data_IF_061926238123
#
_entry.id   IF_061926238123
#
_cell.length_a   1.000
_cell.length_b   1.000
_cell.length_c   1.000
_cell.angle_alpha   90.00
_cell.angle_beta   90.00
_cell.angle_gamma   90.00
#
_symmetry.space_group_name_H-M   'P 1'
#
loop_
_entity.id
_entity.type
_entity.pdbx_description
1 polymer ?
#
# COMPACT_ATOMS: atom_id res chain seq x y z
N UNK A 1 20.71 -7.50 -6.12
CA UNK A 1 20.64 -7.03 -4.72
C UNK A 1 19.83 -6.03 -4.24
N UNK A 2 19.11 -6.09 -3.88
CA UNK A 2 17.22 -5.47 -3.39
C UNK A 2 17.90 -4.31 -2.39
N UNK A 3 17.34 -2.74 -2.76
CA UNK A 3 17.83 -1.77 -2.08
C UNK A 3 16.96 -1.74 -0.84
N UNK A 4 17.79 -1.75 0.85
CA UNK A 4 17.75 -1.81 1.73
C UNK A 4 16.92 -0.20 2.48
N UNK A 5 17.41 0.48 1.59
CA UNK A 5 17.49 1.73 2.29
C UNK A 5 15.74 2.66 1.99
N UNK A 6 15.02 2.54 3.25
CA UNK A 6 13.61 3.35 2.99
C UNK A 6 14.10 4.74 2.36
N UNK A 7 13.65 5.01 1.16
CA UNK A 7 13.97 6.72 0.87
C UNK A 7 12.43 7.59 0.27
N UNK A 8 12.07 8.76 -0.05
CA UNK A 8 10.80 9.79 -0.48
C UNK A 8 10.62 8.58 -2.23
N UNK A 9 11.34 8.09 -2.45
CA UNK A 9 11.19 7.20 -4.35
C UNK A 9 10.10 6.38 -3.45
N UNK A 10 10.36 5.29 -2.67
CA UNK A 10 9.81 4.82 -1.78
C UNK A 10 8.12 4.59 -2.17
N UNK A 11 7.97 6.49 -1.35
CA UNK A 11 6.61 6.65 -0.74
C UNK A 11 6.17 6.87 -2.43
N UNK A 12 6.47 7.50 -3.57
CA UNK A 12 6.06 8.39 -4.73
C UNK A 12 5.74 6.79 -5.44
N UNK A 13 6.40 5.70 -5.56
CA UNK A 13 6.14 4.70 -5.70
C UNK A 13 5.15 3.80 -5.83
N UNK A 14 5.18 3.92 -4.30
CA UNK A 14 3.63 3.41 -3.56
C UNK A 14 2.07 4.29 -4.12
N UNK A 15 2.44 5.12 -3.53
CA UNK A 15 1.08 6.11 -4.47
C UNK A 15 1.05 5.84 -5.77
N UNK A 16 2.17 5.76 -6.92
CA UNK A 16 1.74 5.33 -8.36
C UNK A 16 0.99 4.02 -8.26
N UNK A 17 1.56 3.45 -7.66
CA UNK A 17 0.88 1.59 -7.40
C UNK A 17 -0.12 1.85 -6.89
N UNK A 18 -0.87 2.49 -5.75
CA UNK A 18 -2.59 2.40 -5.46
C UNK A 18 -3.17 3.48 -6.60
N UNK A 19 -3.07 4.51 -7.20
CA UNK A 19 -3.02 5.18 -8.32
C UNK A 19 -3.96 3.95 -9.83
N UNK A 20 -2.70 3.08 -9.92
CA UNK A 20 -3.10 1.80 -10.75
C UNK A 20 -4.15 1.14 -10.73
N UNK A 21 -5.43 1.06 -11.34
CA UNK A 21 -6.66 0.41 -11.32
C UNK A 21 -6.66 -0.98 -11.03
N UNK A 22 -5.50 -1.48 -12.10
CA UNK A 22 -5.28 -2.76 -12.44
C UNK A 22 -3.55 -3.00 -12.40
N UNK A 23 -2.96 -4.24 -12.01
CA UNK A 23 -3.38 -5.14 -11.45
C UNK A 23 -4.07 -5.53 -10.21
N UNK A 24 -4.44 -6.38 -9.32
CA UNK A 24 -4.84 -6.98 -8.21
C UNK A 24 -3.45 -6.55 -7.03
N UNK A 25 -4.17 -5.73 -5.85
CA UNK A 25 -3.78 -4.78 -5.53
C UNK A 25 -3.21 -6.05 -4.91
N UNK A 26 -1.38 -6.26 -4.10
CA UNK A 26 -1.02 -7.05 -3.03
C UNK A 26 0.29 -6.86 -2.95
N UNK A 27 0.64 -6.73 -1.07
CA UNK A 27 2.33 -7.10 -1.08
C UNK A 27 2.99 -7.42 -1.31
N UNK A 28 3.14 -8.65 -2.16
CA UNK A 28 4.21 -9.54 -3.11
C UNK A 28 4.36 -8.50 -4.56
N UNK A 29 3.04 -8.19 -4.62
CA UNK A 29 3.23 -7.23 -6.00
C UNK A 29 3.66 -5.10 -5.70
N UNK A 30 3.73 -5.02 -4.90
CA UNK A 30 4.05 -4.29 -3.97
C UNK A 30 5.65 -4.16 -3.64
N UNK A 31 5.86 -5.25 -3.69
CA UNK A 31 7.37 -5.49 -3.11
C UNK A 31 8.01 -5.93 -4.72
N UNK A 32 7.63 -6.84 -5.51
CA UNK A 32 8.55 -6.85 -6.94
C UNK A 32 8.39 -5.50 -8.00
N UNK A 33 7.27 -4.52 -7.41
CA UNK A 33 7.17 -3.13 -8.05
C UNK A 33 8.45 -2.15 -7.71
N UNK A 34 8.65 -2.32 -6.20
CA UNK A 34 9.67 -1.69 -5.72
C UNK A 34 10.98 -2.33 -5.10
N UNK A 35 11.54 -3.21 -5.81
CA UNK A 35 12.59 -3.99 -6.01
C UNK A 35 12.70 -4.41 -4.65
N UNK A 36 12.32 -5.29 -3.86
CA UNK A 36 12.46 -5.20 -2.60
C UNK A 36 11.61 -6.97 -1.82
N UNK A 37 12.02 -7.69 -0.44
CA UNK A 37 11.57 -8.27 -0.52
C UNK A 37 10.20 -8.03 0.38
N UNK A 38 9.41 -9.09 0.68
CA UNK A 38 7.96 -8.86 1.35
C UNK A 38 8.13 -8.63 3.09
N UNK A 39 9.81 -9.26 3.50
CA UNK A 39 9.73 -8.89 4.70
C UNK A 39 10.39 -7.57 4.70
N UNK A 40 10.64 -6.64 3.88
CA UNK A 40 10.98 -5.57 4.24
C UNK A 40 9.56 -4.71 4.12
N UNK A 41 8.83 -4.94 3.11
CA UNK A 41 7.62 -3.62 3.33
C UNK A 41 6.55 -3.88 4.51
N UNK A 42 6.89 -5.05 5.56
CA UNK A 42 6.31 -5.19 6.91
C UNK A 42 7.59 -4.73 7.69
N UNK A 43 8.68 -4.73 7.48
CA UNK A 43 9.39 -3.87 8.17
C UNK A 43 9.24 -2.44 7.98
N UNK A 44 9.06 -2.22 6.88
CA UNK A 44 8.68 -0.51 6.36
C UNK A 44 7.41 -0.43 7.08
N UNK A 45 6.50 -0.93 6.88
CA UNK A 45 5.14 -0.71 7.50
C UNK A 45 5.15 -0.50 9.20
N UNK A 46 5.80 -1.43 9.63
CA UNK A 46 5.76 -0.68 11.32
C UNK A 46 6.75 -0.21 11.74
N UNK A 47 7.77 0.82 10.65
CA UNK A 47 8.51 1.48 10.89
C UNK A 47 8.41 3.12 10.32
N UNK A 48 7.84 3.22 9.55
CA UNK A 48 7.30 4.38 8.62
C UNK A 48 5.69 4.78 8.59
N UNK A 49 5.47 6.01 9.38
CA UNK A 49 3.99 5.99 9.42
C UNK A 49 3.49 6.18 8.16
N UNK A 50 4.09 7.45 7.13
CA UNK A 50 3.57 7.34 5.92
C UNK A 50 3.95 6.44 4.73
N UNK A 51 4.57 5.71 5.32
CA UNK A 51 4.34 4.21 4.01
C UNK A 51 3.56 3.57 4.81
N UNK A 52 3.33 3.37 5.94
CA UNK A 52 1.78 2.39 6.60
C UNK A 52 0.35 3.21 6.16
N UNK A 53 0.42 4.10 6.45
CA UNK A 53 -1.16 5.11 5.62
C UNK A 53 -1.04 4.35 4.44
N UNK A 54 -0.05 4.33 3.21
CA UNK A 54 -0.29 3.96 2.33
C UNK A 54 -0.39 2.40 1.83
N UNK A 55 0.08 1.68 3.05
CA UNK A 55 -0.40 -0.25 2.73
C UNK A 55 -1.93 0.09 3.43
N UNK A 56 -1.88 0.27 4.43
CA UNK A 56 -3.27 0.28 5.11
C UNK A 56 -4.52 0.60 3.82
N UNK A 57 -4.00 1.39 2.88
CA UNK A 57 -4.71 1.81 2.03
C UNK A 57 -5.10 0.97 0.95
N UNK A 58 -3.56 0.00 0.77
CA UNK A 58 -3.75 -1.20 -0.17
C UNK A 58 -4.68 -2.10 0.40
N UNK A 59 -4.28 -2.50 1.72
CA UNK A 59 -5.40 -3.67 2.40
C UNK A 59 -7.00 -2.96 2.04
N UNK A 60 -6.99 -1.92 2.26
CA UNK A 60 -8.84 -1.63 1.97
C UNK A 60 -8.81 -1.82 0.12
N UNK A 61 -8.17 -1.11 -0.28
CA UNK A 61 -7.90 -1.67 -2.24
C UNK A 61 -8.53 -3.35 -2.30
N UNK A 62 -7.69 -4.01 -1.47
CA UNK A 62 -7.87 -5.19 -1.79
C UNK A 62 -9.10 -6.09 -1.13
N UNK A 63 -9.13 -5.73 -0.04
CA UNK A 63 -10.93 -5.61 0.57
C UNK A 63 -11.84 -5.63 -0.42
N UNK A 64 -12.19 -4.72 -0.97
CA UNK A 64 -13.07 -4.08 -1.73
C UNK A 64 -12.83 -4.83 -3.25
N UNK A 65 -11.80 -5.34 -3.66
CA UNK A 65 -11.59 -6.10 -4.86
C UNK A 65 -12.26 -7.77 -4.57
N UNK A 66 -11.95 -8.03 -3.32
CA UNK A 66 -12.42 -9.15 -2.43
C UNK A 66 -13.55 -9.61 -2.64
N UNK A 67 -14.33 -8.17 -2.29
CA UNK A 67 -15.81 -7.65 -1.86
C UNK A 67 -15.77 -8.43 -0.74
N UNK A 68 -15.10 -7.71 0.50
CA UNK A 68 -15.29 -7.70 1.87
C UNK A 68 -16.08 -7.06 2.40
N UNK A 69 -15.61 -5.37 1.75
CA UNK A 69 -16.40 -4.28 2.23
C UNK A 69 -17.03 -3.49 0.67
N UNK A 70 -17.95 -2.84 0.89
CA UNK A 70 -18.43 -2.12 -0.35
C UNK A 70 -18.20 -0.74 -0.55
N UNK A 71 -18.33 -0.90 -1.59
CA UNK A 71 -17.76 0.47 -2.14
C UNK A 71 -17.97 2.50 -1.08
N UNK A 72 -18.77 1.96 -0.43
CA UNK A 72 -19.44 3.07 0.09
C UNK A 72 -18.59 2.84 1.92
N UNK A 73 -18.46 1.71 2.54
CA UNK A 73 -17.39 1.38 3.11
C UNK A 73 -16.08 1.71 2.88
N UNK A 74 -15.49 1.63 1.91
CA UNK A 74 -14.05 1.86 1.11
C UNK A 74 -13.75 3.30 1.24
N UNK A 75 -14.43 3.60 0.66
CA UNK A 75 -14.62 5.64 0.58
C UNK A 75 -14.74 6.29 2.22
N UNK A 76 -15.38 5.48 3.07
CA UNK A 76 -15.40 6.34 3.98
C UNK A 76 -14.16 5.96 5.47
N UNK A 77 -13.61 4.39 4.82
CA UNK A 77 -12.73 3.94 5.47
C UNK A 77 -11.07 4.78 5.03
N UNK A 78 -11.35 5.12 3.49
CA UNK A 78 -9.99 5.76 3.26
C UNK A 78 -10.06 7.35 3.43
N UNK A 79 -11.05 7.92 3.97
CA UNK A 79 -11.37 9.43 4.16
C UNK A 79 -10.96 9.78 5.44
N UNK A 80 -11.29 8.23 6.42
CA UNK A 80 -10.89 8.21 7.61
C UNK A 80 -9.38 8.27 7.86
N UNK A 81 -8.73 7.77 6.56
CA UNK A 81 -7.12 7.18 6.64
C UNK A 81 -6.21 8.45 6.46
N UNK A 82 -6.81 9.46 5.83
CA UNK A 82 -5.97 10.92 5.49
C UNK A 82 -6.51 12.14 6.52
N UNK A 83 -7.52 11.98 6.97
CA UNK A 83 -7.90 12.82 8.55
C UNK A 83 -7.19 12.96 9.16
N UNK A 84 -6.29 12.46 9.25
CA UNK A 84 -5.16 12.64 10.39
C UNK A 84 -4.17 13.31 10.67
#
# INVERSE_FOLDING_TARGET
MYPSKFDSQTLTLTAEYLAADRPFPSFQRLANKLSVTRATIYNWRATKPAFELLCQHILLKQALWNRLITEAEYQQRVARLYQV
#
